data_IF_739415130527
#
_entry.id   IF_739415130527
#
_cell.length_a   1.000
_cell.length_b   1.000
_cell.length_c   1.000
_cell.angle_alpha   90.00
_cell.angle_beta   90.00
_cell.angle_gamma   90.00
#
_symmetry.space_group_name_H-M   'P 1'
#
loop_
_entity.id
_entity.type
_entity.pdbx_description
1 polymer ?
#
# COMPACT_ATOMS: atom_id res chain seq x y z
N UNK A 1 -24.39 -14.93 -6.52
CA UNK A 1 -24.66 -13.35 -5.69
C UNK A 1 -23.54 -12.91 -5.95
N UNK A 2 -23.68 -11.83 -6.57
CA UNK A 2 -22.21 -11.23 -6.93
C UNK A 2 -20.94 -11.04 -7.32
N UNK A 3 -20.74 -11.53 -8.59
CA UNK A 3 -19.55 -11.10 -9.83
C UNK A 3 -19.17 -9.74 -9.54
N UNK A 4 -18.50 -9.21 -9.03
CA UNK A 4 -17.83 -8.04 -8.72
C UNK A 4 -16.23 -8.19 -8.94
N UNK A 5 -15.69 -8.66 -10.20
CA UNK A 5 -14.55 -8.19 -10.53
C UNK A 5 -13.21 -8.05 -9.65
N UNK A 6 -12.63 -8.92 -9.96
CA UNK A 6 -11.19 -9.03 -9.64
C UNK A 6 -10.51 -8.57 -11.15
N UNK A 7 -11.05 -7.19 -11.13
CA UNK A 7 -10.48 -6.40 -12.25
C UNK A 7 -9.01 -6.46 -11.71
N UNK A 8 -8.36 -7.66 -13.00
CA UNK A 8 -6.70 -7.84 -12.92
C UNK A 8 -6.02 -6.20 -12.25
N UNK A 9 -5.86 -6.17 -11.03
CA UNK A 9 -5.52 -4.94 -11.02
C UNK A 9 -3.66 -4.21 -11.21
N UNK A 10 -3.99 -3.39 -12.67
CA UNK A 10 -2.64 -3.22 -12.80
C UNK A 10 -1.46 -2.53 -11.64
N UNK A 11 -0.62 -3.68 -11.67
CA UNK A 11 0.45 -3.64 -10.42
C UNK A 11 1.58 -2.86 -11.34
N UNK A 12 1.58 -1.95 -10.23
CA UNK A 12 2.56 -0.53 -10.65
C UNK A 12 3.71 -0.77 -9.94
N UNK A 13 5.11 -1.19 -9.97
CA UNK A 13 6.25 -0.99 -9.63
C UNK A 13 7.04 0.47 -9.21
N UNK A 14 7.35 1.08 -8.47
CA UNK A 14 7.31 2.11 -7.22
C UNK A 14 9.16 2.13 -7.13
N UNK A 15 10.19 2.92 -7.52
CA UNK A 15 11.17 3.48 -6.80
C UNK A 15 10.77 4.28 -5.70
N UNK A 16 11.27 4.36 -4.76
CA UNK A 16 11.52 5.59 -3.44
C UNK A 16 12.55 5.48 -3.29
N UNK A 17 13.64 6.50 -3.03
CA UNK A 17 14.55 7.38 -2.15
C UNK A 17 14.60 7.22 -0.63
N UNK A 18 15.57 6.61 -0.34
CA UNK A 18 15.41 6.54 1.53
C UNK A 18 16.75 6.55 2.00
N UNK A 19 17.05 7.11 3.05
CA UNK A 19 18.30 6.94 3.46
C UNK A 19 18.96 5.35 3.66
N UNK A 20 20.04 5.30 3.43
CA UNK A 20 20.63 4.00 3.66
C UNK A 20 20.72 3.22 5.17
N UNK A 21 20.36 4.27 5.86
CA UNK A 21 19.64 3.88 7.43
C UNK A 21 18.28 2.87 7.06
N UNK A 22 17.34 3.72 7.11
CA UNK A 22 16.32 3.36 6.90
C UNK A 22 16.03 1.92 6.12
N UNK A 23 16.40 1.94 5.09
CA UNK A 23 16.34 0.65 3.84
C UNK A 23 16.81 -0.55 4.82
N UNK A 24 18.08 -0.31 5.42
CA UNK A 24 18.76 -1.32 6.84
C UNK A 24 17.84 -1.74 7.49
N UNK A 25 16.75 -0.79 8.41
CA UNK A 25 15.79 -1.19 9.06
C UNK A 25 14.69 -2.01 8.58
N UNK A 26 14.28 -0.91 7.40
CA UNK A 26 13.79 -1.77 6.50
C UNK A 26 13.40 -3.04 6.27
N UNK A 27 15.01 -3.63 5.71
CA UNK A 27 15.04 -4.96 5.26
C UNK A 27 15.47 -6.25 6.94
N UNK A 28 15.96 -5.58 7.84
CA UNK A 28 15.94 -6.37 8.93
C UNK A 28 14.09 -7.03 9.00
N UNK A 29 13.53 -5.90 9.39
CA UNK A 29 12.21 -6.47 10.32
C UNK A 29 11.76 -7.01 9.21
N UNK A 30 11.73 -7.19 7.58
CA UNK A 30 11.09 -8.21 6.15
C UNK A 30 11.90 -9.58 6.69
N UNK A 31 13.18 -9.70 7.26
CA UNK A 31 14.03 -10.18 7.28
C UNK A 31 13.57 -11.31 8.69
N UNK A 32 13.25 -10.51 9.76
CA UNK A 32 12.60 -10.90 10.67
C UNK A 32 11.29 -11.45 11.11
N UNK A 33 9.92 -10.99 10.13
CA UNK A 33 8.95 -11.55 9.99
C UNK A 33 9.00 -12.81 8.72
N UNK A 34 10.38 -13.09 7.93
CA UNK A 34 10.28 -14.32 7.11
C UNK A 34 9.87 -13.75 5.81
N UNK A 35 9.31 -12.16 5.41
CA UNK A 35 8.67 -12.01 4.29
C UNK A 35 9.14 -11.27 3.36
N UNK A 36 8.92 -11.06 2.23
CA UNK A 36 9.68 -10.13 1.27
C UNK A 36 9.54 -8.49 1.58
N UNK A 37 10.39 -7.60 1.44
CA UNK A 37 10.69 -6.44 1.48
C UNK A 37 9.39 -5.86 1.43
N UNK A 38 8.85 -5.86 -0.11
CA UNK A 38 7.92 -5.49 -0.71
C UNK A 38 6.50 -5.66 -0.24
N UNK A 39 6.64 -6.72 0.30
CA UNK A 39 4.98 -7.33 1.39
C UNK A 39 5.02 -6.68 2.56
N UNK A 40 6.20 -6.55 2.97
CA UNK A 40 6.57 -5.37 4.41
C UNK A 40 6.33 -4.30 3.86
N UNK A 41 6.42 -3.63 3.15
CA UNK A 41 6.60 -2.19 2.76
C UNK A 41 4.19 -1.74 2.42
N UNK A 42 3.99 -3.12 1.31
CA UNK A 42 3.07 -2.98 1.07
C UNK A 42 1.40 -3.16 2.64
N UNK A 43 2.03 -3.61 3.66
CA UNK A 43 1.15 -3.92 4.84
C UNK A 43 1.16 -2.65 5.39
N UNK A 44 2.63 -2.02 5.50
CA UNK A 44 2.56 -0.50 6.60
C UNK A 44 2.43 0.68 5.24
N UNK A 45 2.13 0.38 4.48
CA UNK A 45 1.24 1.10 3.35
C UNK A 45 -0.61 1.16 3.12
N UNK A 46 -0.90 -0.24 3.84
CA UNK A 46 -2.43 -0.16 3.53
C UNK A 46 -2.86 0.38 4.38
N UNK A 47 -2.80 0.88 5.57
CA UNK A 47 -3.99 1.56 6.57
C UNK A 47 -3.88 2.95 5.73
N UNK A 48 -2.90 3.91 5.56
CA UNK A 48 -2.43 4.80 4.63
C UNK A 48 -3.58 5.34 3.42
N UNK A 49 -3.48 3.93 2.77
CA UNK A 49 -4.24 4.19 1.54
C UNK A 49 -5.78 3.66 1.78
N UNK A 50 -5.79 2.87 3.13
CA UNK A 50 -7.49 2.89 3.00
C UNK A 50 -7.84 4.61 3.78
N UNK A 51 -7.46 5.06 4.47
CA UNK A 51 -7.79 6.41 4.84
C UNK A 51 -7.93 6.68 3.78
N UNK A 52 -6.59 7.22 2.52
CA UNK A 52 -7.02 7.91 1.13
C UNK A 52 -8.28 7.77 0.77
N UNK A 53 -9.01 6.51 0.45
CA UNK A 53 -10.18 6.41 -0.07
C UNK A 53 -11.37 6.70 0.56
N UNK A 54 -11.20 6.74 2.33
CA UNK A 54 -12.42 7.18 2.97
C UNK A 54 -12.17 8.70 2.44
N UNK A 55 -11.52 9.35 2.53
CA UNK A 55 -11.39 10.72 2.36
C UNK A 55 -11.85 11.61 1.41
N UNK A 56 -11.42 10.99 0.20
CA UNK A 56 -12.42 11.00 -1.23
C UNK A 56 -13.89 10.12 -1.43
N UNK A 57 -14.01 9.36 -0.35
CA UNK A 57 -15.86 9.44 -0.88
C UNK A 57 -16.19 10.71 -0.08
N UNK A 58 -16.10 11.32 0.96
CA UNK A 58 -16.73 12.13 1.40
C UNK A 58 -16.78 13.80 0.81
N UNK A 59 -15.90 14.09 -0.66
CA UNK A 59 -15.75 14.76 -1.72
C UNK A 59 -16.27 14.75 -2.56
N UNK A 60 -16.98 13.60 -3.35
CA UNK A 60 -17.56 13.11 -4.72
C UNK A 60 -18.92 13.27 -4.24
N UNK A 61 -19.53 13.57 -2.69
CA UNK A 61 -21.50 13.44 -2.38
C UNK A 61 -21.68 14.63 -2.91
N UNK A 62 -20.73 15.97 -2.72
CA UNK A 62 -21.14 17.02 -2.44
C UNK A 62 -21.58 17.86 -3.85
N UNK A 63 -21.47 16.90 -4.92
CA UNK A 63 -22.26 17.14 -6.73
C UNK A 63 -22.93 16.59 -7.12
N UNK A 64 -24.01 16.43 -6.36
CA UNK A 64 -25.38 15.94 -6.91
C UNK A 64 -26.61 16.42 -6.43
#
# INVERSE_FOLDING_TARGET
>A
MNQRIERNEMRKQISIFVPMSDWKKIRHEAARNRIPMTELCRRWMRPEIERLQEGQHTSNSILH
#
